data_IF_403867595843
#
_entry.id   IF_403867595843
#
_cell.length_a   1.000
_cell.length_b   1.000
_cell.length_c   1.000
_cell.angle_alpha   90.00
_cell.angle_beta   90.00
_cell.angle_gamma   90.00
#
_symmetry.space_group_name_H-M   'P 1'
#
loop_
_entity.id
_entity.type
_entity.pdbx_description
1 polymer ?
#
# COMPACT_ATOMS: atom_id res chain seq x y z
N UNK A 1 -18.33 65.17 -24.63
CA UNK A 1 -18.03 63.54 -24.46
C UNK A 1 -18.81 63.41 -23.33
N UNK A 2 -19.66 62.21 -23.38
CA UNK A 2 -20.38 62.29 -21.59
C UNK A 2 -19.77 61.26 -21.04
N UNK A 3 -19.41 61.59 -19.40
CA UNK A 3 -18.38 60.93 -18.31
C UNK A 3 -18.43 59.40 -18.32
N UNK A 4 -19.71 58.86 -19.16
CA UNK A 4 -20.22 57.49 -19.33
C UNK A 4 -19.48 56.99 -20.40
N UNK A 5 -19.34 57.90 -21.37
CA UNK A 5 -18.97 56.53 -22.47
C UNK A 5 -17.14 56.74 -22.17
N UNK A 6 -16.49 57.45 -21.42
CA UNK A 6 -15.25 57.42 -21.06
C UNK A 6 -14.89 56.08 -19.52
N UNK A 7 -16.18 56.41 -18.51
CA UNK A 7 -15.88 54.86 -18.08
C UNK A 7 -16.03 54.31 -18.42
N UNK A 8 -16.95 53.75 -19.31
CA UNK A 8 -16.90 52.27 -20.40
C UNK A 8 -16.11 52.10 -21.00
N UNK A 9 -15.46 53.05 -21.95
CA UNK A 9 -14.20 52.67 -22.11
C UNK A 9 -13.35 52.63 -21.62
N UNK A 10 -12.87 53.36 -20.86
CA UNK A 10 -11.72 52.26 -19.03
C UNK A 10 -11.96 51.08 -18.63
N UNK A 11 -13.41 50.68 -18.40
CA UNK A 11 -13.90 49.39 -18.26
C UNK A 11 -13.86 48.20 -19.47
N UNK A 12 -14.08 48.54 -20.40
CA UNK A 12 -13.37 47.53 -21.23
C UNK A 12 -12.14 47.43 -21.84
N UNK A 13 -11.34 48.75 -21.50
CA UNK A 13 -10.04 48.42 -21.66
C UNK A 13 -9.03 48.14 -20.17
N UNK A 14 -9.62 48.01 -18.86
CA UNK A 14 -8.83 47.51 -18.08
C UNK A 14 -9.76 45.84 -17.80
N UNK A 15 -11.23 45.92 -18.23
CA UNK A 15 -11.18 43.99 -18.31
C UNK A 15 -10.36 43.40 -19.82
N UNK A 16 -9.96 44.15 -20.69
CA UNK A 16 -8.96 43.03 -21.33
C UNK A 16 -7.09 43.22 -20.80
N UNK A 17 -7.07 44.25 -19.75
CA UNK A 17 -5.72 44.13 -19.66
C UNK A 17 -5.82 43.13 -18.43
N UNK A 18 -7.30 42.78 -17.90
CA UNK A 18 -6.80 41.75 -16.78
C UNK A 18 -7.15 40.41 -17.51
N UNK A 19 -7.33 40.59 -19.18
CA UNK A 19 -7.42 38.89 -19.28
C UNK A 19 -6.44 38.59 -19.71
N UNK A 20 -4.93 39.61 -20.41
CA UNK A 20 -3.51 39.47 -20.80
C UNK A 20 -3.25 39.38 -19.88
N UNK A 21 -3.24 39.46 -18.82
CA UNK A 21 -2.84 39.44 -17.50
C UNK A 21 -2.83 38.51 -16.72
N UNK A 22 -4.17 37.51 -16.59
CA UNK A 22 -4.70 36.92 -15.68
C UNK A 22 -3.80 36.01 -15.07
N UNK A 23 -3.11 34.72 -16.26
CA UNK A 23 -2.42 33.85 -15.79
C UNK A 23 -0.72 34.22 -14.98
N UNK A 24 -0.62 35.50 -15.42
CA UNK A 24 0.75 35.69 -14.76
C UNK A 24 0.22 36.45 -13.43
N UNK A 25 -0.81 37.12 -12.80
CA UNK A 25 -1.51 37.03 -11.68
C UNK A 25 -1.83 36.08 -11.41
N UNK A 26 -2.41 35.19 -11.57
CA UNK A 26 -2.61 34.17 -11.37
C UNK A 26 -1.29 33.06 -10.22
N UNK A 27 -0.50 33.09 -11.14
CA UNK A 27 1.02 32.46 -10.96
C UNK A 27 1.73 33.22 -9.93
N UNK A 28 1.66 34.68 -10.06
CA UNK A 28 2.15 35.12 -8.62
C UNK A 28 1.20 35.00 -7.28
N UNK A 29 0.54 35.00 -7.00
CA UNK A 29 -0.38 35.08 -5.94
C UNK A 29 -0.13 33.30 -5.45
N UNK A 30 -0.44 31.83 -6.64
CA UNK A 30 0.14 30.97 -6.09
C UNK A 30 1.28 30.27 -5.75
N UNK A 31 2.49 31.73 -6.30
CA UNK A 31 3.48 31.12 -5.84
C UNK A 31 4.07 31.56 -4.53
N UNK A 32 2.93 33.09 -4.00
CA UNK A 32 2.89 33.45 -3.00
C UNK A 32 2.26 32.56 -2.04
N UNK A 33 1.27 31.71 -2.60
CA UNK A 33 0.08 30.49 -1.66
C UNK A 33 1.20 29.36 -1.08
N UNK A 34 1.50 29.17 -2.33
CA UNK A 34 2.77 27.89 -2.02
C UNK A 34 4.10 28.06 -1.08
N UNK A 35 4.48 28.89 -1.24
CA UNK A 35 5.99 29.57 -0.02
C UNK A 35 5.33 30.06 1.42
N UNK A 36 3.90 30.53 1.24
CA UNK A 36 3.83 31.10 2.65
C UNK A 36 2.83 30.23 3.30
N UNK A 37 2.38 29.08 3.06
CA UNK A 37 1.52 27.85 3.78
C UNK A 37 2.62 27.01 3.71
N UNK A 38 4.28 26.92 3.06
CA UNK A 38 5.52 25.26 3.06
C UNK A 38 4.26 24.39 2.35
N UNK A 39 3.81 24.17 1.45
CA UNK A 39 3.15 23.66 0.42
C UNK A 39 3.94 22.55 -0.15
N UNK A 40 4.92 23.66 -0.48
CA UNK A 40 6.00 23.25 -1.50
C UNK A 40 7.69 23.77 -0.91
N UNK A 41 8.74 23.08 -0.94
CA UNK A 41 9.90 23.42 -1.06
C UNK A 41 10.90 22.95 -2.27
N UNK A 42 12.15 23.63 -2.14
CA UNK A 42 12.87 22.98 -3.85
C UNK A 42 13.91 21.88 -2.92
N UNK A 43 13.79 20.76 -3.32
CA UNK A 43 14.04 19.56 -2.59
C UNK A 43 13.23 18.43 -2.12
N UNK A 44 11.99 18.59 -2.07
CA UNK A 44 10.91 18.12 -1.67
C UNK A 44 10.85 16.64 -2.98
N UNK A 45 10.40 15.95 -2.21
CA UNK A 45 9.56 14.93 -3.39
C UNK A 45 7.98 15.01 -3.82
N UNK A 46 7.67 15.13 -4.74
CA UNK A 46 6.50 15.55 -5.05
C UNK A 46 6.07 14.59 -6.36
N UNK A 47 4.71 14.09 -6.20
CA UNK A 47 3.88 12.79 -7.68
C UNK A 47 2.94 13.98 -7.79
N UNK A 48 2.57 14.36 -8.63
CA UNK A 48 1.56 14.78 -9.58
C UNK A 48 1.24 14.43 -10.88
N UNK A 49 0.70 13.05 -10.74
CA UNK A 49 0.45 12.05 -12.47
C UNK A 49 -0.14 12.59 -13.20
N UNK A 50 -0.96 13.34 -13.03
CA UNK A 50 -1.76 14.25 -14.36
C UNK A 50 -1.38 14.68 -14.84
N UNK A 51 0.12 15.76 -14.71
CA UNK A 51 0.70 16.07 -15.37
C UNK A 51 2.14 15.54 -15.73
N UNK A 52 2.27 14.17 -15.21
CA UNK A 52 3.46 13.48 -15.59
C UNK A 52 4.62 14.06 -14.60
N UNK A 53 4.70 14.34 -13.39
CA UNK A 53 5.26 15.34 -12.51
C UNK A 53 5.51 13.89 -11.58
N UNK A 54 7.03 13.16 -11.22
CA UNK A 54 7.25 12.17 -9.53
C UNK A 54 8.39 12.50 -10.21
N UNK A 55 8.58 13.27 -9.30
CA UNK A 55 10.56 13.29 -8.57
C UNK A 55 11.05 14.98 -7.57
N UNK A 56 11.91 14.94 -7.88
CA UNK A 56 12.66 16.04 -6.73
C UNK A 56 11.84 16.85 -7.73
N UNK A 57 11.31 18.34 -6.58
CA UNK A 57 11.86 20.03 -7.11
C UNK A 57 13.18 20.31 -7.07
N UNK A 58 13.39 21.04 -8.30
CA UNK A 58 14.84 21.03 -8.10
C UNK A 58 14.65 23.24 -8.18
N UNK A 59 13.69 23.64 -8.57
CA UNK A 59 13.12 24.90 -8.89
C UNK A 59 11.91 25.48 -8.91
N UNK A 60 12.03 26.44 -8.04
CA UNK A 60 10.44 27.25 -7.60
C UNK A 60 10.63 28.86 -7.71
N UNK A 61 9.69 28.92 -8.84
CA UNK A 61 10.08 30.85 -9.05
C UNK A 61 8.38 30.91 -8.94
N UNK A 62 8.02 32.40 -9.41
CA UNK A 62 6.99 32.92 -9.53
C UNK A 62 5.93 32.17 -10.42
N UNK A 63 6.62 31.94 -11.65
CA UNK A 63 5.68 31.13 -12.46
C UNK A 63 5.85 29.72 -13.02
N UNK A 64 6.50 29.29 -12.43
CA UNK A 64 7.03 28.12 -13.10
C UNK A 64 7.83 27.29 -11.68
N UNK A 65 7.34 25.96 -11.80
CA UNK A 65 7.79 25.01 -10.66
C UNK A 65 8.76 23.66 -11.35
N UNK A 66 9.99 23.59 -11.26
CA UNK A 66 10.56 22.41 -11.89
C UNK A 66 10.92 21.41 -11.26
N UNK A 67 10.37 20.09 -11.64
CA UNK A 67 10.13 18.97 -11.07
C UNK A 67 10.91 17.93 -11.94
N UNK A 68 12.26 17.26 -11.45
CA UNK A 68 13.16 16.45 -11.41
C UNK A 68 12.63 14.94 -11.58
N UNK A 69 11.98 14.17 -12.66
CA UNK A 69 11.73 12.80 -12.37
C UNK A 69 12.77 11.94 -12.58
N UNK A 70 12.21 10.94 -12.02
CA UNK A 70 13.26 9.37 -11.82
C UNK A 70 14.09 9.19 -12.79
N UNK A 71 13.57 9.34 -14.38
CA UNK A 71 13.93 9.45 -15.21
C UNK A 71 14.90 10.67 -15.63
N UNK A 72 15.12 11.46 -15.11
CA UNK A 72 16.23 12.20 -15.18
C UNK A 72 15.16 13.84 -16.10
N UNK A 73 13.90 13.28 -16.78
CA UNK A 73 13.33 14.53 -17.35
C UNK A 73 12.97 15.19 -16.51
N UNK A 74 12.81 16.73 -16.89
CA UNK A 74 12.44 18.21 -16.55
C UNK A 74 10.60 18.07 -16.63
N UNK A 75 9.71 17.83 -15.55
CA UNK A 75 8.54 18.43 -15.99
C UNK A 75 8.52 19.56 -15.27
N UNK A 76 7.51 20.48 -15.82
CA UNK A 76 7.63 22.67 -15.65
C UNK A 76 6.28 22.23 -15.75
N UNK A 77 5.78 22.94 -14.16
CA UNK A 77 4.54 22.97 -14.18
C UNK A 77 4.47 24.13 -13.16
N UNK A 78 2.90 25.06 -13.99
CA UNK A 78 2.99 26.55 -13.31
C UNK A 78 2.41 26.68 -12.11
N UNK A 79 2.46 27.25 -10.84
CA UNK A 79 1.74 27.03 -9.98
C UNK A 79 0.95 27.32 -9.08
N UNK A 80 -0.03 27.83 -10.38
CA UNK A 80 -1.19 27.51 -9.92
C UNK A 80 -2.06 26.49 -9.65
N UNK A 81 -1.23 25.66 -10.93
CA UNK A 81 -1.93 23.82 -10.86
C UNK A 81 -1.68 23.54 -9.72
N UNK A 82 -0.40 23.37 -8.80
CA UNK A 82 -0.15 22.87 -7.60
C UNK A 82 -1.03 23.46 -6.52
N UNK A 83 -1.94 24.44 -6.46
CA UNK A 83 -3.16 25.13 -5.33
C UNK A 83 -3.99 24.53 -6.14
N UNK A 84 -4.40 24.56 -7.56
CA UNK A 84 -5.91 24.24 -7.84
C UNK A 84 -6.43 22.76 -7.98
N UNK A 85 -5.34 21.53 -8.06
CA UNK A 85 -4.95 20.52 -8.06
C UNK A 85 -4.27 19.88 -6.58
N UNK A 86 -5.09 18.66 -6.64
CA UNK A 86 -4.30 17.66 -5.54
C UNK A 86 -2.72 17.37 -6.31
N UNK A 87 -1.52 17.52 -5.37
CA UNK A 87 -0.36 16.52 -5.36
C UNK A 87 0.14 15.63 -4.25
N UNK A 88 0.93 14.86 -4.74
CA UNK A 88 1.20 14.14 -3.09
C UNK A 88 2.82 14.52 -2.76
N UNK A 89 2.81 15.17 -1.88
CA UNK A 89 4.35 15.83 -1.20
C UNK A 89 5.03 14.60 -0.21
N UNK A 90 5.87 13.77 -0.65
CA UNK A 90 6.52 12.69 -0.08
C UNK A 90 7.74 13.09 1.29
N UNK A 91 7.96 14.56 1.52
CA UNK A 91 8.37 15.04 2.31
C UNK A 91 8.33 14.21 3.63
N UNK A 92 6.65 14.08 4.43
CA UNK A 92 6.20 13.70 5.20
C UNK A 92 6.29 12.28 5.51
N UNK A 93 6.88 11.28 4.52
CA UNK A 93 6.89 10.05 4.59
C UNK A 93 8.63 10.44 4.79
N UNK A 94 9.68 10.95 3.46
CA UNK A 94 10.97 11.29 4.23
C UNK A 94 10.71 11.57 6.27
N UNK A 95 10.04 12.33 6.60
CA UNK A 95 10.29 12.87 7.92
C UNK A 95 10.01 12.18 8.66
N UNK A 96 8.73 11.03 8.70
CA UNK A 96 8.44 9.81 9.09
C UNK A 96 9.70 8.82 10.01
N UNK A 97 8.77 8.09 10.75
CA UNK A 97 9.68 7.08 11.49
C UNK A 97 10.08 5.44 10.18
N UNK A 98 9.20 5.35 8.75
CA UNK A 98 9.51 4.55 8.15
C UNK A 98 8.92 4.82 6.80
N UNK A 99 8.77 3.86 5.68
CA UNK A 99 8.40 4.10 4.34
C UNK A 99 7.22 2.41 4.17
N UNK A 100 6.01 3.14 4.06
CA UNK A 100 4.70 2.14 3.68
C UNK A 100 5.01 0.82 2.57
N UNK A 101 5.26 -0.62 3.36
CA UNK A 101 5.00 -1.38 2.39
C UNK A 101 3.42 -2.04 2.37
N UNK A 102 2.46 -2.00 1.43
CA UNK A 102 1.40 -2.48 1.37
C UNK A 102 1.07 -2.92 0.00
N UNK A 103 0.99 -4.75 0.13
CA UNK A 103 1.20 -5.92 -0.87
C UNK A 103 0.30 -6.72 -0.18
N UNK A 104 -0.43 -7.43 -0.94
CA UNK A 104 -1.42 -8.71 -0.73
C UNK A 104 -0.41 -9.76 -1.21
N UNK A 105 -1.13 -10.89 -0.54
CA UNK A 105 -0.73 -12.66 -1.97
C UNK A 105 -1.95 -12.98 -1.40
N UNK A 106 -2.61 -13.38 -2.64
CA UNK A 106 -3.54 -14.25 -2.88
C UNK A 106 -3.92 -15.95 -2.36
N UNK A 107 -4.34 -15.85 -2.02
CA UNK A 107 -4.20 -17.51 -1.04
C UNK A 107 -5.76 -18.02 -1.84
N UNK A 108 -5.26 -19.44 -2.81
CA UNK A 108 -6.55 -20.50 -3.45
C UNK A 108 -7.27 -20.61 -2.02
N UNK A 109 -8.39 -20.22 -2.09
CA UNK A 109 -9.66 -20.83 -1.31
C UNK A 109 -9.67 -21.75 -0.93
N UNK A 110 -9.63 -22.82 -2.04
CA UNK A 110 -9.72 -24.38 -2.25
C UNK A 110 -9.25 -25.02 -0.63
N UNK A 111 -7.60 -24.34 -0.44
CA UNK A 111 -6.74 -24.99 0.36
C UNK A 111 -7.66 -24.26 1.82
N UNK A 112 -7.91 -23.77 2.03
CA UNK A 112 -8.32 -23.35 3.15
C UNK A 112 -9.35 -24.69 4.21
N UNK A 113 -9.01 -24.97 5.41
CA UNK A 113 -9.32 -25.90 5.87
C UNK A 113 -9.25 -25.86 7.51
N UNK A 114 -9.90 -26.54 8.18
CA UNK A 114 -9.93 -26.49 9.65
C UNK A 114 -8.80 -27.13 10.23
N UNK A 115 -7.62 -27.24 10.82
CA UNK A 115 -6.18 -27.07 11.24
C UNK A 115 -6.69 -28.89 12.04
N UNK A 116 -6.12 -29.70 11.48
CA UNK A 116 -6.05 -31.17 12.43
C UNK A 116 -5.15 -31.28 13.45
N UNK A 117 -5.08 -32.12 14.25
CA UNK A 117 -4.16 -32.32 15.64
C UNK A 117 -2.86 -32.32 15.08
N UNK A 118 -2.62 -32.81 13.90
CA UNK A 118 -1.29 -33.09 13.71
C UNK A 118 -0.54 -32.02 12.54
N UNK A 119 -1.39 -31.26 12.17
CA UNK A 119 -1.39 -29.77 11.60
C UNK A 119 -1.03 -28.97 12.94
N UNK A 120 -1.64 -29.11 13.92
CA UNK A 120 -1.32 -28.16 15.46
C UNK A 120 -0.04 -28.53 15.82
N UNK A 121 0.33 -29.73 15.99
CA UNK A 121 1.28 -30.36 16.49
C UNK A 121 2.74 -30.18 15.98
N UNK A 122 2.75 -29.92 14.71
CA UNK A 122 3.16 -29.25 13.32
C UNK A 122 4.02 -28.06 13.44
N UNK A 123 2.64 -27.20 13.85
CA UNK A 123 2.93 -25.52 13.85
C UNK A 123 3.29 -25.13 15.47
N UNK A 124 3.21 -25.91 16.79
CA UNK A 124 3.60 -25.80 17.89
C UNK A 124 5.46 -26.03 17.91
N UNK A 125 6.07 -26.23 17.19
CA UNK A 125 7.40 -26.39 16.77
C UNK A 125 7.97 -25.03 15.90
N UNK A 126 6.77 -24.37 15.42
CA UNK A 126 7.42 -23.31 14.71
C UNK A 126 7.46 -22.53 15.88
N UNK A 127 8.76 -21.72 16.45
CA UNK A 127 8.88 -20.69 17.60
C UNK A 127 7.79 -19.78 17.26
N UNK A 128 7.69 -19.27 16.11
CA UNK A 128 6.99 -18.28 16.23
C UNK A 128 5.44 -18.09 16.27
N UNK A 129 5.24 -19.36 16.29
CA UNK A 129 3.97 -19.91 16.77
C UNK A 129 3.17 -20.45 17.79
N UNK A 130 4.51 -21.02 18.31
CA UNK A 130 4.08 -21.80 19.67
C UNK A 130 3.47 -21.34 20.65
N UNK A 131 3.43 -20.19 20.91
CA UNK A 131 2.45 -19.12 22.34
C UNK A 131 1.28 -19.16 21.38
N UNK A 132 1.05 -18.95 20.09
CA UNK A 132 0.15 -18.72 19.78
C UNK A 132 -0.99 -19.53 19.78
N UNK A 133 -0.47 -21.09 19.18
CA UNK A 133 -1.74 -22.02 19.26
C UNK A 133 -2.08 -22.62 20.34
N UNK A 134 -0.68 -22.45 21.42
CA UNK A 134 -0.99 -23.19 22.94
C UNK A 134 -2.39 -22.37 23.19
N UNK A 135 -2.09 -21.09 23.32
CA UNK A 135 -3.13 -20.21 24.02
C UNK A 135 -4.54 -20.35 23.25
N UNK A 136 -4.39 -19.96 21.94
CA UNK A 136 -5.85 -20.39 21.34
C UNK A 136 -6.76 -21.86 21.06
N UNK A 137 -5.62 -22.59 21.42
CA UNK A 137 -5.79 -23.92 21.36
C UNK A 137 -6.78 -24.38 22.63
N UNK A 138 -6.43 -23.57 23.89
CA UNK A 138 -6.94 -23.40 25.47
C UNK A 138 -8.34 -22.84 25.33
N UNK A 139 -8.12 -21.42 24.53
CA UNK A 139 -9.48 -20.51 24.50
C UNK A 139 -10.34 -21.47 23.47
N UNK A 140 -10.35 -22.12 22.22
CA UNK A 140 -10.79 -22.97 22.45
C UNK A 140 -11.58 -24.07 22.78
N UNK A 141 -10.69 -24.58 23.10
CA UNK A 141 -11.28 -25.92 24.56
C UNK A 141 -12.38 -25.11 25.31
N UNK A 142 -12.06 -24.41 26.07
CA UNK A 142 -12.60 -23.77 27.34
C UNK A 142 -13.65 -23.48 26.81
N UNK A 143 -13.85 -22.65 25.33
CA UNK A 143 -15.32 -22.10 25.24
C UNK A 143 -16.05 -23.53 24.43
N UNK A 144 -15.70 -24.16 23.46
CA UNK A 144 -16.38 -25.72 23.69
C UNK A 144 -16.65 -26.61 24.82
N UNK A 145 -15.96 -26.65 25.65
CA UNK A 145 -16.28 -27.14 26.94
C UNK A 145 -17.68 -26.49 27.28
N UNK A 146 -17.58 -25.11 27.66
CA UNK A 146 -18.67 -24.11 28.01
C UNK A 146 -19.41 -24.06 27.72
N UNK A 147 -19.84 -24.16 26.18
CA UNK A 147 -21.04 -24.56 25.63
C UNK A 147 -21.39 -25.70 25.08
N UNK A 148 -20.99 -26.65 25.64
CA UNK A 148 -21.67 -28.35 25.35
C UNK A 148 -21.33 -28.25 24.16
N UNK A 149 -20.34 -27.76 23.61
CA UNK A 149 -20.41 -28.51 21.86
C UNK A 149 -19.88 -29.88 21.55
N UNK A 150 -21.27 -30.63 20.79
CA UNK A 150 -20.35 -31.76 20.22
C UNK A 150 -19.63 -31.90 18.88
N UNK A 151 -18.19 -32.40 19.14
CA UNK A 151 -17.43 -32.18 18.41
C UNK A 151 -16.64 -33.50 17.61
N UNK A 152 -17.78 -34.28 17.52
CA UNK A 152 -18.08 -35.02 16.42
C UNK A 152 -18.34 -34.50 15.18
N UNK A 153 -18.66 -33.16 14.97
CA UNK A 153 -18.96 -32.60 13.69
C UNK A 153 -18.07 -31.29 13.84
N UNK A 154 -18.00 -31.25 12.23
CA UNK A 154 -16.33 -30.42 12.06
C UNK A 154 -16.81 -28.56 11.91
N UNK A 155 -18.18 -28.63 11.83
CA UNK A 155 -18.97 -26.99 12.12
C UNK A 155 -19.29 -26.58 13.08
N UNK A 156 -19.46 -27.86 14.43
CA UNK A 156 -20.10 -27.14 15.47
C UNK A 156 -18.81 -26.91 16.25
N UNK A 157 -18.84 -25.75 17.36
CA UNK A 157 -17.97 -25.08 18.16
C UNK A 157 -16.91 -24.45 17.27
N UNK A 158 -16.01 -23.95 18.04
CA UNK A 158 -14.53 -23.26 17.49
C UNK A 158 -13.44 -24.26 16.58
N UNK A 159 -13.05 -23.53 16.06
CA UNK A 159 -11.72 -24.79 15.34
C UNK A 159 -10.83 -23.77 15.00
N UNK A 160 -9.55 -23.75 14.93
CA UNK A 160 -8.19 -23.19 14.07
C UNK A 160 -8.37 -23.57 12.72
N UNK A 161 -8.16 -22.57 11.76
CA UNK A 161 -7.81 -22.91 10.37
C UNK A 161 -6.66 -22.68 10.17
N UNK A 162 -5.95 -23.44 9.28
CA UNK A 162 -4.69 -23.08 8.30
C UNK A 162 -4.27 -21.62 8.34
N UNK A 163 -5.29 -21.00 7.39
CA UNK A 163 -4.96 -19.41 7.34
C UNK A 163 -5.16 -18.81 8.35
N UNK A 164 -5.74 -19.12 9.50
CA UNK A 164 -5.58 -18.46 10.51
C UNK A 164 -4.78 -18.43 11.32
N UNK A 165 -4.30 -19.73 10.92
CA UNK A 165 -2.52 -19.49 11.87
C UNK A 165 -1.77 -19.29 10.96
N UNK A 166 -1.41 -19.21 9.55
CA UNK A 166 -0.76 -18.46 8.89
C UNK A 166 -0.40 -17.05 9.28
N UNK A 167 -1.81 -16.46 8.73
CA UNK A 167 -1.88 -14.84 9.79
C UNK A 167 -1.07 -14.51 10.77
N UNK A 168 -1.89 -15.24 12.03
CA UNK A 168 -0.34 -15.22 12.99
C UNK A 168 0.82 -15.32 12.81
N UNK A 169 1.43 -16.24 12.19
CA UNK A 169 2.85 -15.96 12.17
C UNK A 169 3.06 -15.09 11.39
N UNK A 170 2.35 -15.16 10.37
CA UNK A 170 2.90 -13.67 9.20
C UNK A 170 3.02 -12.29 10.21
N UNK A 171 2.41 -12.27 10.49
CA UNK A 171 2.18 -10.98 12.25
C UNK A 171 3.26 -11.06 12.62
N UNK A 172 3.43 -12.12 13.52
CA UNK A 172 4.65 -12.43 14.47
C UNK A 172 6.14 -12.42 13.61
N UNK A 173 5.66 -12.69 12.55
CA UNK A 173 7.40 -12.78 11.31
C UNK A 173 7.71 -11.21 11.37
N UNK A 174 6.67 -10.35 10.45
CA UNK A 174 7.05 -8.81 10.50
C UNK A 174 7.36 -8.58 12.25
N UNK A 175 6.79 -8.80 12.98
CA UNK A 175 7.22 -8.21 14.41
C UNK A 175 8.89 -8.70 15.01
N UNK A 176 9.29 -9.55 14.11
CA UNK A 176 10.60 -10.10 14.56
C UNK A 176 11.25 -9.51 13.83
N UNK A 177 11.35 -8.76 12.49
CA UNK A 177 12.45 -8.40 11.32
C UNK A 177 12.97 -7.12 11.85
N UNK A 178 14.31 -7.00 12.34
CA UNK A 178 14.64 -5.39 12.80
C UNK A 178 14.47 -4.31 11.33
N UNK A 179 14.16 -4.57 10.18
CA UNK A 179 13.99 -3.43 8.95
C UNK A 179 12.59 -3.82 9.33
N UNK A 180 11.26 -4.07 10.03
CA UNK A 180 10.28 -3.41 9.88
C UNK A 180 10.23 -2.09 11.32
N UNK A 181 9.66 -1.30 10.97
CA UNK A 181 9.69 -0.27 12.15
C UNK A 181 8.45 -0.80 13.08
N UNK A 182 8.81 -1.39 14.15
CA UNK A 182 7.72 -1.59 15.12
C UNK A 182 6.76 -0.30 15.81
N UNK A 183 7.33 0.86 15.58
CA UNK A 183 6.53 2.00 16.26
C UNK A 183 5.61 2.15 15.39
N UNK A 184 4.68 1.92 14.55
CA UNK A 184 4.02 2.25 13.40
C UNK A 184 3.27 1.12 12.97
N UNK A 185 2.22 1.49 12.42
CA UNK A 185 1.15 0.16 12.17
C UNK A 185 1.47 -1.31 11.74
N UNK A 186 2.18 -2.34 12.26
CA UNK A 186 2.02 -3.46 11.60
C UNK A 186 0.98 -4.38 11.74
N UNK A 187 0.43 -4.74 10.84
CA UNK A 187 -0.61 -5.62 10.16
C UNK A 187 -0.58 -6.81 9.23
N UNK A 188 -1.50 -7.97 10.06
CA UNK A 188 -1.76 -8.61 8.21
C UNK A 188 -3.35 -8.35 8.46
N UNK A 189 -3.46 -8.59 7.14
CA UNK A 189 -4.85 -8.86 7.13
C UNK A 189 -5.19 -9.32 5.95
N UNK A 190 -6.74 -9.83 6.10
CA UNK A 190 -7.46 -10.58 5.49
C UNK A 190 -8.34 -9.69 4.55
N UNK A 191 -8.23 -9.47 3.15
CA UNK A 191 -9.11 -8.40 2.46
C UNK A 191 -10.30 -9.65 1.65
N UNK A 192 -11.39 -8.60 1.38
CA UNK A 192 -12.78 -9.73 0.35
C UNK A 192 -12.07 -10.17 -0.13
N UNK A 193 -12.47 -11.87 -0.32
CA UNK A 193 -11.91 -12.98 -1.32
C UNK A 193 -12.62 -12.19 -3.10
N UNK A 194 -11.99 -12.59 -3.55
CA UNK A 194 -11.87 -12.14 -5.01
C UNK A 194 -12.33 -13.64 -6.55
N UNK A 195 -12.28 -13.16 -7.56
CA UNK A 195 -12.22 -14.37 -8.22
C UNK A 195 -10.55 -15.16 -8.26
N UNK A 196 -9.82 -14.13 -7.78
CA UNK A 196 -8.16 -14.63 -7.91
C UNK A 196 -7.68 -15.19 -6.71
N UNK A 197 -9.22 -15.55 -5.45
CA UNK A 197 -8.61 -16.01 -4.13
C UNK A 197 -8.69 -14.87 -3.31
N UNK A 198 -8.23 -15.46 -1.75
CA UNK A 198 -8.18 -14.15 -0.83
C UNK A 198 -7.24 -13.56 -0.66
N UNK A 199 -6.80 -12.59 -1.10
CA UNK A 199 -6.07 -11.31 -0.40
C UNK A 199 -5.51 -11.31 0.79
N UNK A 200 -4.65 -11.62 1.67
CA UNK A 200 -3.50 -11.81 2.64
C UNK A 200 -2.64 -10.45 2.38
N UNK A 201 -2.80 -9.55 3.19
CA UNK A 201 -2.44 -8.24 3.09
C UNK A 201 -1.35 -8.00 3.83
N UNK A 202 -0.25 -7.48 4.16
CA UNK A 202 0.93 -7.57 5.00
C UNK A 202 0.93 -5.96 4.48
N UNK A 203 0.64 -5.08 5.61
CA UNK A 203 0.86 -3.86 5.62
C UNK A 203 2.04 -3.32 6.66
N UNK A 204 2.79 -2.78 6.78
CA UNK A 204 4.16 -2.71 7.56
C UNK A 204 4.78 -1.17 6.99
N UNK A 205 5.72 -0.89 8.14
CA UNK A 205 6.67 0.00 7.60
C UNK A 205 7.99 -0.54 7.78
N UNK A 206 8.62 -0.09 6.56
CA UNK A 206 9.86 -0.82 6.61
C UNK A 206 11.18 0.47 7.08
N UNK A 207 11.88 0.05 8.15
CA UNK A 207 12.68 1.20 9.32
C UNK A 207 13.68 2.25 8.08
N UNK A 208 13.81 1.59 6.96
CA UNK A 208 14.25 2.10 6.21
C UNK A 208 13.40 2.63 4.98
N UNK A 209 13.61 4.31 4.78
CA UNK A 209 12.96 5.13 4.01
C UNK A 209 13.63 5.19 2.79
N UNK A 210 15.25 4.84 2.39
CA UNK A 210 15.26 5.12 1.13
C UNK A 210 15.42 4.11 0.29
N UNK A 211 15.30 4.09 -1.46
CA UNK A 211 14.29 3.38 -2.50
C UNK A 211 14.93 2.19 -2.33
N UNK A 212 16.29 2.23 -2.32
CA UNK A 212 17.01 0.31 -2.81
C UNK A 212 17.10 -0.35 -1.45
N UNK A 213 17.27 -0.01 -0.45
CA UNK A 213 17.22 -0.62 0.88
C UNK A 213 15.66 -1.31 1.11
N UNK A 214 14.81 0.02 0.66
CA UNK A 214 13.58 -0.52 0.79
C UNK A 214 12.56 -1.65 -0.06
N UNK A 215 13.32 -1.61 -1.39
CA UNK A 215 12.97 -2.46 -2.34
C UNK A 215 13.44 -4.15 -1.48
N UNK A 216 14.42 -4.01 -1.24
CA UNK A 216 15.45 -5.17 -0.65
C UNK A 216 14.42 -5.77 0.23
N UNK A 217 13.96 -4.87 1.33
CA UNK A 217 13.54 -5.62 2.82
C UNK A 217 12.12 -6.10 1.72
N UNK A 218 11.21 -5.33 0.65
CA UNK A 218 10.04 -5.72 0.85
C UNK A 218 9.83 -7.11 -0.51
N UNK A 219 11.30 -7.48 -0.91
CA UNK A 219 11.60 -8.49 -1.72
C UNK A 219 12.00 -9.39 -0.66
N UNK A 220 12.99 -9.43 0.56
CA UNK A 220 13.25 -10.44 1.23
C UNK A 220 11.91 -10.98 2.13
N UNK A 221 10.67 -10.37 2.41
CA UNK A 221 9.44 -10.64 3.29
C UNK A 221 9.00 -10.96 2.74
N UNK A 222 8.56 -10.72 1.00
CA UNK A 222 7.97 -11.48 -0.18
C UNK A 222 8.25 -12.42 -0.30
N UNK A 223 9.33 -12.84 -0.45
CA UNK A 223 10.48 -14.48 -0.93
C UNK A 223 10.03 -15.09 0.15
N UNK A 224 10.21 -14.94 1.48
CA UNK A 224 9.90 -15.62 2.39
C UNK A 224 8.71 -16.25 2.54
N UNK A 225 7.53 -15.22 2.84
CA UNK A 225 6.52 -15.59 2.47
C UNK A 225 5.80 -16.25 1.20
N UNK A 226 6.13 -16.45 0.39
CA UNK A 226 5.88 -17.39 -0.78
C UNK A 226 6.39 -18.80 -0.62
N UNK A 227 7.76 -18.70 -0.06
CA UNK A 227 8.04 -20.11 0.34
C UNK A 227 7.55 -20.81 1.14
N UNK A 228 7.00 -20.34 2.68
CA UNK A 228 6.26 -20.88 3.72
C UNK A 228 4.84 -21.60 3.37
N UNK A 229 4.56 -20.90 2.55
CA UNK A 229 2.70 -21.33 2.17
C UNK A 229 2.43 -22.28 2.14
N UNK A 230 3.17 -23.54 1.48
CA UNK A 230 3.24 -24.48 1.39
C UNK A 230 2.49 -25.83 3.01
N UNK A 231 4.15 -25.15 3.68
CA UNK A 231 3.81 -25.53 4.93
C UNK A 231 2.87 -25.03 5.80
N UNK A 232 2.18 -24.36 5.64
CA UNK A 232 0.39 -24.41 6.37
C UNK A 232 -0.52 -25.23 5.17
N UNK A 233 -0.28 -25.99 4.46
CA UNK A 233 -1.22 -26.31 3.61
C UNK A 233 -2.07 -25.54 2.94
N UNK A 234 -1.40 -24.25 2.14
CA UNK A 234 -1.96 -23.16 1.77
C UNK A 234 -1.67 -23.59 0.53
N UNK A 235 -2.24 -22.90 -0.62
CA UNK A 235 -1.88 -22.57 -1.81
C UNK A 235 -2.01 -20.95 -2.62
N UNK A 236 -1.23 -20.71 -2.79
CA UNK A 236 -1.08 -19.22 -3.75
C UNK A 236 -1.98 -19.26 -4.65
N UNK A 237 -2.87 -18.33 -4.95
CA UNK A 237 -3.98 -18.73 -6.48
C UNK A 237 -3.16 -17.98 -7.65
N UNK A 238 -2.90 -18.98 -8.72
CA UNK A 238 -2.30 -18.38 -9.69
C UNK A 238 -2.88 -19.02 -10.72
N UNK A 239 -3.45 -17.85 -11.80
CA UNK A 239 -3.85 -18.34 -13.59
C UNK A 239 -2.92 -19.46 -13.91
N UNK A 240 -4.02 -20.13 -14.64
CA UNK A 240 -2.96 -22.05 -15.17
C UNK A 240 -2.07 -21.09 -16.07
N UNK A 241 -0.68 -21.85 -16.16
CA UNK A 241 0.10 -21.34 -17.11
C UNK A 241 0.04 -22.33 -18.38
N UNK A 242 0.75 -21.94 -19.38
CA UNK A 242 1.01 -23.11 -20.68
C UNK A 242 1.69 -24.60 -20.10
N UNK A 243 2.70 -24.78 -19.00
CA UNK A 243 3.05 -25.69 -18.49
C UNK A 243 1.68 -26.62 -17.87
N UNK A 244 0.70 -25.74 -16.66
CA UNK A 244 -0.18 -26.64 -16.56
C UNK A 244 -1.21 -27.04 -17.75
N UNK A 245 -1.62 -26.27 -18.81
CA UNK A 245 -1.97 -27.06 -19.69
C UNK A 245 -1.70 -27.99 -20.20
N UNK A 246 -0.19 -28.21 -20.66
CA UNK A 246 0.29 -28.64 -21.06
C UNK A 246 0.23 -30.57 -20.47
N UNK A 247 0.12 -30.55 -18.56
CA UNK A 247 0.09 -31.18 -17.82
C UNK A 247 -1.35 -32.48 -18.11
N UNK A 248 -2.49 -31.08 -18.45
CA UNK A 248 -4.01 -31.60 -18.87
C UNK A 248 -3.74 -32.71 -19.55
N UNK A 249 -3.21 -31.87 -20.99
CA UNK A 249 -3.06 -32.77 -22.41
C UNK A 249 -2.49 -34.19 -22.26
N UNK A 250 -1.45 -34.17 -21.31
CA UNK A 250 -0.79 -35.51 -21.11
C UNK A 250 -1.83 -36.47 -20.44
N UNK A 251 -2.44 -35.78 -19.52
CA UNK A 251 -3.37 -37.13 -19.22
C UNK A 251 -4.69 -37.39 -20.20
N UNK A 252 -4.73 -36.94 -20.90
CA UNK A 252 -6.24 -37.26 -21.68
C UNK A 252 -5.51 -38.22 -23.15
N UNK A 253 -4.40 -37.98 -23.24
CA UNK A 253 -3.63 -39.09 -24.31
C UNK A 253 -3.66 -40.74 -24.08
N UNK A 254 -3.35 -40.94 -22.12
CA UNK A 254 -3.55 -42.60 -21.54
C UNK A 254 -4.68 -42.68 -21.24
#
# INVERSE_FOLDING_TARGET
QSPMVLLTGLGASAAILMLVFKDSIMGFVSGIQLSANNMLKVGDWIAMPKYGADGTVIEVTLNTVKVRNWDNTITTIPPYLLVSDSFQNWQGMRESGGRRVKRSINIDMTSVRFCTPEMLAKYRKIQLLKEYVETTEKVVKEYNKEHHIDNSVLVNGRRQTNLGVFRAYLTNYLKSLPTVNQDLTCMVRQLQPTETGIPMELYFFSASKDWIPYEGIQADVFDHVLAIIPEFDLRVFQNPSGADLHRIGVKIEN
#
